data_IF_996565931313
#
_entry.id   IF_996565931313
#
_cell.length_a   1.000
_cell.length_b   1.000
_cell.length_c   1.000
_cell.angle_alpha   90.00
_cell.angle_beta   90.00
_cell.angle_gamma   90.00
#
_symmetry.space_group_name_H-M   'P 1'
#
loop_
_entity.id
_entity.type
_entity.pdbx_description
1 polymer ?
#
# COMPACT_ATOMS: atom_id res chain seq x y z
N UNK A 1 -42.48 -3.63 -9.72
CA UNK A 1 -43.68 -4.89 -10.09
C UNK A 1 -43.61 -5.66 -8.36
N UNK A 2 -44.50 -5.69 -7.97
CA UNK A 2 -44.03 -6.57 -6.61
C UNK A 2 -45.04 -7.87 -6.97
N UNK A 3 -44.64 -8.75 -5.96
CA UNK A 3 -45.02 -9.86 -5.89
C UNK A 3 -44.73 -10.58 -4.52
N UNK A 4 -46.36 -11.24 -4.17
CA UNK A 4 -46.45 -11.47 -2.68
C UNK A 4 -46.20 -12.97 -2.56
N UNK A 5 -46.32 -12.72 -1.08
CA UNK A 5 -46.06 -14.17 -0.17
C UNK A 5 -47.12 -15.20 -0.63
N UNK A 6 -46.60 -16.45 -0.71
CA UNK A 6 -47.90 -17.26 0.27
C UNK A 6 -47.37 -18.13 1.27
N UNK A 7 -48.03 -17.68 2.77
CA UNK A 7 -47.59 -18.22 4.24
C UNK A 7 -47.66 -19.78 3.93
N UNK A 8 -47.39 -20.60 4.89
CA UNK A 8 -47.33 -21.76 4.32
C UNK A 8 -46.82 -22.74 6.13
N UNK A 9 -48.35 -23.18 7.09
CA UNK A 9 -47.37 -23.60 7.90
C UNK A 9 -47.67 -25.25 7.92
N UNK A 10 -47.68 -26.51 8.32
CA UNK A 10 -47.23 -26.61 9.86
C UNK A 10 -47.17 -28.00 10.08
N UNK A 11 -46.56 -28.40 11.53
CA UNK A 11 -46.55 -30.00 12.34
C UNK A 11 -45.16 -30.67 12.31
N UNK A 12 -44.70 -30.15 13.45
CA UNK A 12 -43.84 -30.99 14.64
C UNK A 12 -43.81 -32.69 13.83
N UNK A 13 -42.83 -32.79 14.20
CA UNK A 13 -42.32 -34.71 14.87
C UNK A 13 -41.02 -34.28 15.83
N UNK A 14 -41.27 -35.58 16.90
CA UNK A 14 -40.72 -35.46 18.02
C UNK A 14 -39.12 -37.01 18.39
N UNK A 15 -38.67 -36.77 18.20
CA UNK A 15 -37.55 -37.95 19.33
C UNK A 15 -37.54 -38.91 19.30
N UNK A 16 -36.52 -40.18 19.79
CA UNK A 16 -35.04 -39.75 20.23
C UNK A 16 -34.46 -40.96 20.19
N UNK A 17 -32.97 -41.10 20.76
CA UNK A 17 -32.41 -41.82 20.71
C UNK A 17 -31.89 -42.91 19.71
N UNK A 18 -30.70 -43.52 19.41
CA UNK A 18 -29.71 -43.90 20.46
C UNK A 18 -28.40 -44.44 19.45
N UNK A 19 -27.01 -44.86 20.24
CA UNK A 19 -26.10 -44.44 21.10
C UNK A 19 -24.42 -44.33 21.06
N UNK A 20 -23.69 -44.42 21.50
CA UNK A 20 -22.57 -45.11 21.44
C UNK A 20 -21.69 -45.90 20.71
N UNK A 21 -20.59 -45.96 20.43
CA UNK A 21 -18.89 -45.50 20.52
C UNK A 21 -18.13 -45.38 19.42
N UNK A 22 -16.90 -45.61 19.57
CA UNK A 22 -15.59 -45.51 20.97
C UNK A 22 -14.53 -44.80 20.65
N UNK A 23 -13.72 -44.84 22.07
CA UNK A 23 -12.46 -43.85 21.39
C UNK A 23 -10.94 -45.03 21.79
N UNK A 24 -9.99 -45.06 21.15
CA UNK A 24 -8.51 -45.73 20.83
C UNK A 24 -7.86 -44.63 20.14
N UNK A 25 -6.51 -44.27 21.10
CA UNK A 25 -6.15 -44.61 21.86
C UNK A 25 -4.39 -45.16 21.26
N UNK A 26 -3.07 -44.54 21.64
CA UNK A 26 -1.88 -44.94 21.72
C UNK A 26 -1.35 -44.97 20.50
N UNK A 27 -0.17 -44.43 20.24
CA UNK A 27 0.70 -44.12 18.58
C UNK A 27 1.69 -43.32 19.24
N UNK A 28 2.66 -43.00 20.00
CA UNK A 28 3.84 -42.45 20.90
C UNK A 28 4.64 -43.31 20.15
N UNK A 29 5.90 -42.65 19.41
CA UNK A 29 7.39 -43.14 19.23
C UNK A 29 8.31 -41.91 18.91
N UNK A 30 9.13 -41.28 20.01
CA UNK A 30 10.00 -40.69 19.68
C UNK A 30 11.38 -41.73 19.32
N UNK A 31 12.01 -41.12 18.35
CA UNK A 31 13.28 -42.24 17.91
C UNK A 31 14.58 -40.94 17.82
N UNK A 32 15.68 -40.93 18.85
CA UNK A 32 16.70 -41.31 18.68
C UNK A 32 17.16 -39.47 18.08
N UNK A 33 17.86 -38.67 19.00
CA UNK A 33 18.37 -37.54 18.49
C UNK A 33 20.12 -37.70 19.23
N UNK A 34 20.45 -38.57 18.58
CA UNK A 34 22.10 -38.77 19.33
C UNK A 34 22.75 -39.29 17.86
N UNK A 35 23.34 -38.83 16.76
CA UNK A 35 24.93 -38.71 16.06
C UNK A 35 25.20 -37.78 15.51
N UNK A 36 26.10 -37.15 15.08
CA UNK A 36 27.55 -37.50 15.23
C UNK A 36 27.93 -36.19 15.98
N UNK A 37 28.91 -36.29 16.78
CA UNK A 37 30.06 -34.77 17.30
C UNK A 37 31.29 -35.03 16.48
N UNK A 38 31.88 -33.27 16.54
CA UNK A 38 33.41 -33.43 16.60
C UNK A 38 33.61 -33.48 14.66
N UNK A 39 33.81 -32.38 13.96
CA UNK A 39 35.11 -31.68 13.41
C UNK A 39 35.29 -30.32 13.77
N UNK A 40 36.36 -30.19 14.65
CA UNK A 40 37.33 -28.86 14.31
C UNK A 40 38.32 -29.06 14.02
N UNK A 41 38.69 -28.11 13.00
CA UNK A 41 39.91 -27.81 12.37
C UNK A 41 39.97 -26.77 11.58
N UNK A 42 40.36 -25.15 12.18
CA UNK A 42 41.36 -24.20 10.99
C UNK A 42 40.92 -24.08 9.80
N UNK A 43 40.14 -22.72 10.03
CA UNK A 43 39.51 -22.05 9.05
C UNK A 43 39.30 -20.79 9.77
N UNK A 44 39.94 -19.64 9.21
CA UNK A 44 40.57 -18.33 9.34
C UNK A 44 38.81 -17.66 8.53
N UNK A 45 38.06 -17.41 9.86
CA UNK A 45 36.87 -17.09 9.46
C UNK A 45 36.73 -15.77 9.87
N UNK A 46 37.57 -14.39 8.99
CA UNK A 46 37.39 -13.15 9.60
C UNK A 46 35.98 -12.54 9.99
N UNK A 47 35.73 -12.20 11.02
CA UNK A 47 34.19 -11.24 11.08
C UNK A 47 34.41 -10.04 10.23
N UNK A 48 33.93 -10.56 9.19
CA UNK A 48 33.78 -8.89 8.35
C UNK A 48 32.42 -9.18 9.12
N UNK A 49 32.32 -7.72 10.19
CA UNK A 49 30.84 -7.52 10.98
C UNK A 49 30.35 -6.18 9.87
N UNK A 50 29.38 -6.75 8.54
CA UNK A 50 29.20 -5.54 7.58
C UNK A 50 27.74 -5.46 8.65
N UNK A 51 27.10 -4.20 9.07
CA UNK A 51 26.16 -4.15 9.70
C UNK A 51 24.61 -4.73 8.39
N UNK A 52 23.89 -5.15 9.04
CA UNK A 52 22.73 -5.49 7.87
C UNK A 52 22.07 -4.48 8.19
N UNK A 53 22.08 -3.28 7.65
CA UNK A 53 21.27 -2.05 7.42
C UNK A 53 21.24 -1.89 6.07
N UNK A 54 20.43 -2.98 5.55
CA UNK A 54 20.00 -3.23 3.93
C UNK A 54 19.41 -4.09 3.13
N UNK A 55 18.39 -3.61 2.28
CA UNK A 55 17.00 -4.47 1.77
C UNK A 55 16.40 -5.02 2.55
N UNK A 56 15.06 -4.50 1.58
CA UNK A 56 13.66 -5.26 1.89
C UNK A 56 14.12 -6.60 1.92
N UNK A 57 12.76 -7.28 2.31
CA UNK A 57 12.54 -8.54 2.67
C UNK A 57 11.90 -9.22 1.11
N UNK A 58 12.33 -8.71 0.00
CA UNK A 58 12.18 -9.11 -1.37
C UNK A 58 13.17 -8.58 -2.22
N UNK A 59 12.99 -9.20 -3.14
CA UNK A 59 14.37 -9.08 -4.67
C UNK A 59 13.46 -8.58 -5.45
N UNK A 60 13.73 -7.49 -6.65
CA UNK A 60 12.92 -7.13 -7.59
C UNK A 60 14.08 -6.44 -8.72
N UNK A 61 13.90 -6.42 -9.69
CA UNK A 61 14.69 -5.57 -10.87
C UNK A 61 13.88 -4.40 -10.62
N UNK A 62 15.03 -3.52 -10.84
CA UNK A 62 14.75 -1.81 -10.30
C UNK A 62 15.64 -0.63 -11.46
N UNK A 63 15.43 -0.13 -12.19
CA UNK A 63 16.08 0.36 -13.48
C UNK A 63 16.62 2.39 -12.89
N UNK A 64 17.37 2.81 -13.66
CA UNK A 64 17.25 4.35 -13.47
C UNK A 64 16.68 4.81 -15.03
N UNK A 65 15.53 5.20 -14.49
CA UNK A 65 14.75 5.66 -15.52
C UNK A 65 14.45 7.50 -15.75
N UNK A 66 14.16 8.33 -16.63
CA UNK A 66 13.77 9.70 -16.72
C UNK A 66 12.54 9.71 -16.59
N UNK A 67 11.69 10.54 -15.72
CA UNK A 67 10.11 10.69 -15.52
C UNK A 67 9.77 11.41 -16.59
N UNK A 68 10.55 12.08 -17.12
CA UNK A 68 10.56 13.10 -18.06
C UNK A 68 9.70 12.13 -19.42
N UNK A 69 10.34 10.86 -19.65
CA UNK A 69 9.86 10.15 -20.86
C UNK A 69 8.04 9.62 -20.67
N UNK A 70 7.44 10.17 -19.58
CA UNK A 70 6.32 9.32 -19.39
C UNK A 70 5.06 11.17 -19.36
N UNK A 71 5.88 12.07 -19.64
CA UNK A 71 4.65 13.22 -19.41
C UNK A 71 3.64 12.95 -20.90
N UNK A 72 3.94 12.03 -21.67
CA UNK A 72 2.79 11.59 -22.77
C UNK A 72 1.60 10.74 -21.91
N UNK A 73 1.79 10.35 -20.42
CA UNK A 73 0.44 9.64 -19.58
C UNK A 73 0.08 10.96 -19.07
N UNK A 74 0.28 11.98 -19.17
CA UNK A 74 -0.60 12.88 -18.79
C UNK A 74 -2.41 13.19 -19.23
N UNK A 75 -3.27 13.38 -18.15
CA UNK A 75 -4.96 13.40 -18.68
C UNK A 75 -5.72 12.58 -17.85
N UNK A 76 -6.95 12.26 -18.09
CA UNK A 76 -7.82 11.49 -17.53
C UNK A 76 -9.33 12.01 -17.53
N UNK A 77 -9.95 12.35 -16.89
CA UNK A 77 -11.61 13.01 -16.69
C UNK A 77 -11.37 14.70 -16.72
N UNK A 78 -12.03 15.34 -17.05
CA UNK A 78 -12.11 16.80 -16.52
C UNK A 78 -12.88 16.94 -14.87
N UNK A 79 -11.61 16.73 -13.83
CA UNK A 79 -12.10 16.99 -12.93
C UNK A 79 -11.52 18.32 -12.60
N UNK A 80 -11.53 18.89 -11.85
CA UNK A 80 -11.20 20.40 -10.68
C UNK A 80 -10.34 19.60 -9.73
N UNK A 81 -9.65 19.79 -9.28
CA UNK A 81 -8.66 19.96 -8.14
C UNK A 81 -9.08 20.75 -6.98
N UNK A 82 -9.47 20.69 -5.84
CA UNK A 82 -10.48 21.45 -5.04
C UNK A 82 -9.84 21.01 -3.44
N UNK A 83 -9.20 22.26 -2.96
CA UNK A 83 -8.49 21.90 -1.64
C UNK A 83 -9.32 21.93 -0.63
N UNK A 84 -10.41 22.08 -0.77
CA UNK A 84 -11.59 22.30 0.09
C UNK A 84 -12.09 21.04 -0.11
N UNK A 85 -12.02 19.96 -0.71
CA UNK A 85 -12.72 19.31 -0.93
C UNK A 85 -11.49 17.72 -1.19
N UNK A 86 -10.22 18.10 -1.39
CA UNK A 86 -9.37 17.31 -1.42
C UNK A 86 -8.76 16.37 0.01
N UNK A 87 -8.05 15.60 -0.08
CA UNK A 87 -6.73 15.24 1.04
C UNK A 87 -5.72 14.77 -0.19
N UNK A 88 -4.55 14.71 0.63
CA UNK A 88 -3.23 13.89 0.48
C UNK A 88 -3.34 12.61 1.22
N UNK A 89 -2.82 11.95 0.23
CA UNK A 89 -2.79 10.28 0.21
C UNK A 89 -1.17 10.66 0.54
N UNK A 90 0.04 10.49 0.87
CA UNK A 90 1.56 9.70 1.26
C UNK A 90 1.36 8.59 1.23
N UNK A 91 1.08 7.76 -0.14
CA UNK A 91 1.59 6.47 0.06
C UNK A 91 2.77 5.68 0.16
N UNK A 92 3.04 4.57 1.59
CA UNK A 92 3.93 3.82 1.80
C UNK A 92 5.18 4.44 1.50
N UNK A 93 5.24 5.51 1.57
CA UNK A 93 6.74 6.74 1.78
C UNK A 93 8.01 5.99 2.40
N UNK A 94 7.59 5.23 3.25
CA UNK A 94 8.62 4.12 4.15
C UNK A 94 9.92 3.80 3.50
N UNK A 95 10.99 4.34 4.45
CA UNK A 95 12.66 4.08 4.16
C UNK A 95 12.91 2.87 3.89
N UNK A 96 12.16 1.57 4.12
CA UNK A 96 11.78 0.19 3.32
C UNK A 96 11.40 0.31 1.88
N UNK A 97 10.44 1.23 1.73
CA UNK A 97 10.37 1.05 0.40
C UNK A 97 10.97 2.06 -0.56
N UNK A 98 11.36 3.00 0.04
CA UNK A 98 12.47 4.33 -0.70
C UNK A 98 13.59 3.68 -0.66
N UNK A 99 14.36 2.63 -0.33
CA UNK A 99 15.46 1.71 -0.27
C UNK A 99 15.47 1.06 -1.79
N UNK A 100 14.50 0.39 -2.00
CA UNK A 100 14.87 -0.36 -3.03
C UNK A 100 14.82 0.36 -4.23
N UNK A 101 14.69 1.61 -4.81
CA UNK A 101 14.40 2.22 -5.60
C UNK A 101 15.91 2.76 -5.95
N UNK A 102 16.28 3.07 -7.18
CA UNK A 102 17.39 3.65 -7.78
C UNK A 102 17.43 4.57 -7.51
N UNK A 103 18.69 5.34 -6.63
CA UNK A 103 19.22 6.48 -6.34
C UNK A 103 18.49 8.20 -6.53
N UNK A 104 18.77 8.05 -8.07
CA UNK A 104 18.25 8.99 -8.39
C UNK A 104 16.56 9.34 -8.59
N UNK A 105 16.30 7.74 -8.90
CA UNK A 105 14.78 7.88 -8.75
C UNK A 105 14.28 8.54 -7.42
N UNK A 106 14.54 7.28 -6.30
CA UNK A 106 14.27 7.69 -4.81
C UNK A 106 15.19 9.01 -4.98
N UNK A 107 15.98 10.15 -5.33
CA UNK A 107 15.66 11.34 -5.20
C UNK A 107 15.06 12.38 -5.74
N UNK A 108 14.30 12.35 -6.62
CA UNK A 108 13.41 13.14 -7.34
C UNK A 108 12.09 12.81 -6.81
N UNK A 109 11.29 11.15 -6.28
CA UNK A 109 10.19 11.60 -5.59
C UNK A 109 9.99 11.98 -4.39
N UNK A 110 11.22 12.02 -3.85
CA UNK A 110 11.31 12.49 -2.04
C UNK A 110 11.06 13.91 -2.16
N UNK A 111 11.85 14.42 -3.08
CA UNK A 111 11.81 15.84 -2.95
C UNK A 111 10.58 16.46 -3.52
N UNK A 112 9.70 15.67 -5.07
CA UNK A 112 8.66 16.21 -5.08
C UNK A 112 7.02 16.04 -4.31
N UNK A 113 7.02 14.30 -3.72
CA UNK A 113 5.99 14.21 -2.46
C UNK A 113 6.81 15.72 -1.18
N UNK A 114 7.93 15.76 -1.22
CA UNK A 114 7.75 16.95 0.18
C UNK A 114 6.88 18.05 -0.54
N UNK A 115 7.58 18.77 -2.17
CA UNK A 115 7.07 19.79 -2.16
C UNK A 115 5.25 19.66 -2.09
N UNK A 116 4.68 18.86 -2.77
CA UNK A 116 2.88 17.92 -2.81
C UNK A 116 2.66 18.30 -1.13
N UNK A 117 3.19 18.14 -0.22
CA UNK A 117 3.12 18.02 1.02
C UNK A 117 3.11 19.45 2.03
N UNK A 118 4.66 20.05 1.07
CA UNK A 118 4.02 21.53 1.28
C UNK A 118 3.19 22.48 1.01
N UNK A 119 2.55 21.81 -0.38
CA UNK A 119 1.40 22.66 -0.57
C UNK A 119 0.34 22.24 -0.05
N UNK A 120 0.28 21.15 0.28
CA UNK A 120 -1.43 19.89 1.26
C UNK A 120 -1.34 21.10 2.75
N UNK A 121 -0.18 21.29 3.34
CA UNK A 121 0.26 22.24 4.53
C UNK A 121 -0.66 23.64 4.54
N UNK A 122 0.29 24.18 3.28
CA UNK A 122 -0.20 25.62 3.48
C UNK A 122 -1.95 25.71 2.78
N UNK A 123 -2.33 24.78 2.18
CA UNK A 123 -3.68 25.02 1.59
C UNK A 123 -4.67 24.60 2.60
N UNK A 124 -3.76 24.27 3.94
CA UNK A 124 -5.03 23.49 4.81
C UNK A 124 -5.50 21.98 4.70
N UNK A 125 -5.17 21.11 3.64
CA UNK A 125 -5.23 20.20 3.28
C UNK A 125 -5.09 18.99 4.41
N UNK A 126 -5.81 18.21 4.36
CA UNK A 126 -5.53 17.27 5.67
C UNK A 126 -4.20 16.11 4.84
N UNK A 127 -3.59 15.68 5.57
CA UNK A 127 -2.67 14.54 5.33
C UNK A 127 -2.61 13.46 5.65
N UNK A 128 -2.81 11.85 4.83
CA UNK A 128 -2.52 10.85 5.81
C UNK A 128 -1.41 10.32 4.95
N UNK A 129 -0.92 9.54 5.47
CA UNK A 129 0.11 8.47 5.42
C UNK A 129 -0.37 6.89 5.74
N UNK A 130 0.33 6.31 4.36
CA UNK A 130 -0.32 4.84 4.41
C UNK A 130 0.94 3.96 5.23
N UNK A 131 0.91 2.92 5.48
CA UNK A 131 1.95 1.88 5.89
C UNK A 131 1.51 0.73 6.07
N UNK A 132 1.72 -0.33 5.07
CA UNK A 132 1.53 -1.55 5.87
C UNK A 132 0.97 -1.88 7.48
N UNK A 133 0.14 -2.80 7.56
CA UNK A 133 0.60 -3.53 9.53
C UNK A 133 1.70 -3.67 9.27
N UNK A 134 3.09 -4.09 10.41
CA UNK A 134 3.39 -4.55 10.45
C UNK A 134 3.50 -5.87 11.18
N UNK A 135 4.50 -7.11 10.56
CA UNK A 135 3.81 -8.17 11.13
C UNK A 135 4.90 -9.20 11.40
N UNK A 136 4.69 -9.98 12.74
CA UNK A 136 5.88 -10.79 13.08
C UNK A 136 5.70 -12.59 12.20
N UNK A 137 4.87 -12.49 11.95
CA UNK A 137 4.47 -13.96 11.25
C UNK A 137 4.07 -13.74 9.41
N UNK A 138 4.54 -14.95 8.88
CA UNK A 138 4.00 -14.80 7.38
C UNK A 138 2.61 -14.75 7.58
N UNK A 139 1.77 -15.55 7.99
CA UNK A 139 0.29 -15.57 7.74
C UNK A 139 -0.33 -14.17 8.20
N UNK A 140 0.04 -13.62 8.91
CA UNK A 140 -0.92 -12.07 9.08
C UNK A 140 -0.78 -10.99 8.14
N UNK A 141 0.30 -11.38 7.08
CA UNK A 141 0.09 -10.79 5.73
C UNK A 141 -1.01 -11.60 4.65
N UNK A 142 -1.35 -12.47 5.16
CA UNK A 142 -2.20 -13.28 4.34
C UNK A 142 -1.32 -13.69 2.74
N UNK A 143 -2.14 -13.39 1.30
CA UNK A 143 -1.66 -13.42 0.31
C UNK A 143 0.26 -12.82 -0.16
N UNK A 144 0.62 -11.33 0.60
CA UNK A 144 1.81 -10.85 0.56
C UNK A 144 2.55 -11.28 1.08
N UNK A 145 2.69 -12.07 2.01
CA UNK A 145 3.45 -12.55 2.97
C UNK A 145 4.36 -13.85 1.92
N UNK A 146 3.42 -15.13 1.19
CA UNK A 146 4.44 -15.53 0.55
C UNK A 146 5.00 -14.84 -0.60
N UNK A 147 4.49 -13.79 -1.25
CA UNK A 147 5.15 -12.86 -2.36
C UNK A 147 6.04 -11.77 -1.87
N UNK A 148 6.59 -11.38 -0.73
CA UNK A 148 7.13 -10.46 -0.45
C UNK A 148 7.47 -10.27 1.00
N UNK A 149 7.51 -11.33 1.63
CA UNK A 149 7.88 -11.81 3.31
C UNK A 149 7.17 -10.92 4.52
N UNK A 150 7.64 -10.74 4.87
CA UNK A 150 6.90 -10.10 6.40
C UNK A 150 6.67 -8.70 6.08
N UNK A 151 7.50 -8.31 5.47
CA UNK A 151 7.57 -6.47 4.94
C UNK A 151 8.07 -5.54 5.73
N UNK A 152 8.15 -4.60 6.28
CA UNK A 152 8.51 -3.51 7.14
C UNK A 152 8.49 -3.73 8.46
N UNK A 153 9.51 -4.11 9.28
CA UNK A 153 9.36 -3.69 10.89
C UNK A 153 8.26 -2.65 11.28
N UNK A 154 7.89 -2.76 12.53
CA UNK A 154 6.93 -1.86 13.39
C UNK A 154 7.45 -0.46 13.49
N UNK A 155 9.24 -0.24 13.63
CA UNK A 155 9.63 0.71 12.83
C UNK A 155 9.82 1.33 11.67
N UNK A 156 9.98 0.98 10.95
CA UNK A 156 9.80 1.03 9.73
C UNK A 156 8.63 1.50 9.67
N UNK A 157 7.39 1.23 9.32
CA UNK A 157 5.72 1.75 9.32
C UNK A 157 5.74 2.76 10.32
N UNK A 158 6.42 3.25 11.29
CA UNK A 158 6.30 4.04 11.90
C UNK A 158 5.79 5.45 11.54
N UNK A 159 4.55 6.28 11.11
CA UNK A 159 4.78 7.48 10.79
C UNK A 159 5.46 8.46 11.94
N UNK A 160 6.16 9.50 11.58
CA UNK A 160 6.93 10.35 12.33
C UNK A 160 6.99 11.81 13.07
N UNK A 161 5.57 12.13 11.60
CA UNK A 161 5.05 13.54 11.36
C UNK A 161 3.42 14.01 11.84
N UNK A 162 3.76 14.93 13.21
CA UNK A 162 2.70 14.63 13.95
C UNK A 162 1.35 15.51 13.52
N UNK A 163 1.37 15.55 12.42
CA UNK A 163 0.61 16.43 11.37
C UNK A 163 0.13 15.62 10.46
N UNK A 164 0.05 14.24 10.64
CA UNK A 164 -0.21 13.18 9.04
C UNK A 164 -0.91 11.97 10.43
N UNK A 165 -2.46 11.69 9.60
CA UNK A 165 -3.59 10.71 9.96
C UNK A 165 -2.51 9.35 9.41
N UNK A 166 -1.78 8.63 10.15
CA UNK A 166 -1.47 7.08 10.13
C UNK A 166 -2.37 6.58 9.44
N UNK A 167 -2.59 5.67 7.79
CA UNK A 167 -3.26 4.66 7.57
C UNK A 167 -2.60 3.15 7.42
N UNK A 168 -2.83 2.67 8.65
CA UNK A 168 -2.40 0.64 8.66
C UNK A 168 -3.54 0.02 7.58
N UNK A 169 -2.63 -0.21 6.50
CA UNK A 169 -3.29 -0.59 5.38
C UNK A 169 -3.15 -2.53 5.12
N UNK A 170 -3.72 -3.19 5.08
CA UNK A 170 -3.82 -4.73 5.29
C UNK A 170 -3.42 -5.03 3.62
N UNK A 171 -3.58 -4.57 2.73
CA UNK A 171 -2.95 -4.99 1.10
C UNK A 171 -2.04 -4.08 0.12
N UNK A 172 -2.46 -4.20 -0.91
CA UNK A 172 -1.62 -3.06 -2.19
C UNK A 172 -2.79 -1.87 -1.68
N UNK A 173 -3.70 -1.28 -1.89
CA UNK A 173 -5.00 -0.44 -1.49
C UNK A 173 -5.09 -0.26 -0.17
N UNK A 174 -4.83 1.70 -0.04
CA UNK A 174 -4.85 1.88 1.08
C UNK A 174 -6.48 1.74 1.64
N UNK A 175 -7.50 1.84 0.94
CA UNK A 175 -8.87 1.54 1.81
C UNK A 175 -8.75 0.15 2.17
N UNK A 176 -8.12 -0.99 1.59
CA UNK A 176 -8.47 -2.33 1.72
C UNK A 176 -8.30 -2.40 3.28
N UNK A 177 -9.36 -2.49 4.16
CA UNK A 177 -8.77 -3.36 5.32
C UNK A 177 -7.87 -2.14 6.39
N UNK A 178 -8.77 -0.71 6.08
CA UNK A 178 -7.83 0.38 6.95
C UNK A 178 -9.30 1.40 7.20
N UNK A 179 -8.62 2.54 8.14
CA UNK A 179 -9.63 3.61 8.35
C UNK A 179 -9.32 4.91 7.04
N UNK A 180 -9.65 4.42 6.06
CA UNK A 180 -9.10 5.54 5.21
C UNK A 180 -10.38 6.36 5.05
N UNK A 181 -11.53 5.35 4.46
CA UNK A 181 -12.75 5.72 3.62
C UNK A 181 -13.21 6.73 5.30
N UNK A 182 -13.35 6.08 6.45
CA UNK A 182 -13.78 7.27 7.51
C UNK A 182 -13.21 7.79 7.94
N UNK A 183 -11.85 8.66 7.81
CA UNK A 183 -10.96 9.80 7.97
C UNK A 183 -11.61 10.62 6.31
N UNK A 184 -11.56 10.15 5.69
CA UNK A 184 -11.87 10.83 4.47
C UNK A 184 -13.51 11.69 4.65
N UNK A 185 -13.92 10.44 4.87
CA UNK A 185 -15.55 11.22 5.39
C UNK A 185 -15.92 12.18 6.15
N UNK A 186 -14.94 11.66 7.55
CA UNK A 186 -15.19 12.41 8.79
C UNK A 186 -14.65 14.26 8.72
N UNK A 187 -13.57 14.05 7.20
CA UNK A 187 -13.39 15.59 6.95
C UNK A 187 -14.51 16.13 6.03
N UNK A 188 -15.21 15.20 5.15
CA UNK A 188 -16.00 16.07 4.44
C UNK A 188 -15.38 15.83 2.82
N UNK A 189 -14.42 15.19 2.57
CA UNK A 189 -13.02 15.09 1.57
C UNK A 189 -13.72 13.70 0.59
N UNK A 190 -13.71 13.67 -0.51
CA UNK A 190 -14.12 13.41 -1.51
C UNK A 190 -12.88 13.53 -2.52
N UNK A 191 -11.77 13.96 -2.72
CA UNK A 191 -10.88 14.09 -3.42
C UNK A 191 -9.53 13.54 -2.92
N UNK A 192 -8.88 12.59 -3.57
CA UNK A 192 -7.57 12.05 -3.37
C UNK A 192 -6.75 12.43 -3.96
N UNK A 193 -5.55 13.14 -3.71
CA UNK A 193 -4.03 13.55 -4.09
C UNK A 193 -3.39 12.20 -3.70
N UNK A 194 -2.81 11.71 -4.64
CA UNK A 194 -1.59 10.84 -4.46
C UNK A 194 -0.32 10.73 -4.57
N UNK A 195 0.91 10.14 -3.69
CA UNK A 195 2.18 10.47 -3.71
C UNK A 195 2.91 9.09 -3.27
N UNK A 196 4.26 9.28 -3.63
CA UNK A 196 4.98 7.82 -3.09
C UNK A 196 4.82 6.52 -4.02
N UNK A 197 4.16 5.03 -3.49
CA UNK A 197 4.78 3.67 -3.76
C UNK A 197 3.60 2.63 -3.99
N UNK A 198 3.94 1.86 -5.06
CA UNK A 198 4.27 1.65 -6.12
C UNK A 198 3.00 1.90 -7.11
N UNK A 199 3.53 2.68 -8.17
CA UNK A 199 2.36 3.28 -9.12
C UNK A 199 1.50 2.02 -9.90
N UNK A 200 1.93 0.55 -9.94
CA UNK A 200 1.31 -0.17 -10.69
C UNK A 200 1.01 -1.12 -9.16
N UNK A 201 0.92 -0.94 -8.17
CA UNK A 201 0.92 -2.04 -7.18
C UNK A 201 -0.55 -1.13 -5.77
N UNK A 202 0.41 -0.60 -4.95
CA UNK A 202 -0.37 0.13 -4.28
C UNK A 202 -1.19 1.20 -4.43
N UNK A 203 -0.57 2.47 -5.50
CA UNK A 203 -1.22 3.28 -6.17
C UNK A 203 -2.27 2.88 -6.73
N UNK A 204 -1.97 1.87 -8.03
CA UNK A 204 -3.43 1.67 -8.79
C UNK A 204 -4.47 0.91 -8.57
N UNK A 205 -4.08 0.10 -6.91
CA UNK A 205 -4.89 -0.62 -6.54
C UNK A 205 -5.71 0.88 -5.77
N UNK A 206 -5.29 1.54 -5.39
CA UNK A 206 -5.98 2.73 -4.24
C UNK A 206 -6.81 3.60 -5.45
N UNK A 207 -6.45 3.93 -6.67
CA UNK A 207 -7.34 4.67 -7.44
C UNK A 207 -8.74 3.78 -7.72
N UNK A 208 -8.38 2.61 -8.51
CA UNK A 208 -9.75 1.74 -8.63
C UNK A 208 -10.41 1.41 -7.12
N UNK A 209 -9.93 1.31 -5.78
CA UNK A 209 -10.88 1.37 -4.98
C UNK A 209 -11.21 2.80 -4.25
N UNK A 210 -10.76 3.85 -4.76
CA UNK A 210 -11.15 5.20 -4.66
C UNK A 210 -12.84 5.51 -5.49
N UNK A 211 -12.29 4.98 -6.97
CA UNK A 211 -13.37 5.15 -7.73
C UNK A 211 -14.38 4.26 -7.41
N UNK A 212 -14.36 3.17 -7.27
CA UNK A 212 -15.36 2.60 -6.82
C UNK A 212 -16.39 2.85 -5.15
N UNK A 213 -15.64 4.05 -4.98
CA UNK A 213 -16.02 5.06 -3.69
C UNK A 213 -17.08 6.55 -4.21
N UNK A 214 -17.05 6.98 -4.99
CA UNK A 214 -17.33 7.91 -5.84
C UNK A 214 -16.01 8.73 -5.13
N UNK A 215 -14.62 8.55 -4.67
CA UNK A 215 -14.15 9.44 -4.43
C UNK A 215 -13.09 9.51 -5.78
N UNK A 216 -12.77 11.06 -6.24
CA UNK A 216 -11.61 11.72 -7.46
C UNK A 216 -10.24 11.72 -6.95
N UNK A 217 -9.26 10.56 -7.60
CA UNK A 217 -8.54 10.13 -7.26
C UNK A 217 -6.95 11.18 -8.17
N UNK A 218 -6.09 12.28 -7.99
CA UNK A 218 -5.27 12.88 -8.41
C UNK A 218 -3.74 11.92 -8.35
N UNK A 219 -2.86 11.95 -9.12
CA UNK A 219 -1.77 11.63 -9.16
C UNK A 219 -0.76 12.19 -10.31
N UNK A 220 0.70 12.56 -9.41
CA UNK A 220 1.91 13.79 -9.68
C UNK A 220 2.57 12.83 -9.95
N UNK A 221 2.98 12.94 -11.65
CA UNK A 221 4.09 11.50 -12.43
C UNK A 221 5.63 12.02 -11.37
N UNK A 222 5.67 13.09 -11.06
CA UNK A 222 7.43 13.74 -10.47
C UNK A 222 6.77 12.74 -9.11
N UNK A 223 6.17 12.50 -8.36
CA UNK A 223 5.44 12.60 -7.06
C UNK A 223 5.61 11.42 -7.03
N UNK A 224 4.91 10.63 -7.83
CA UNK A 224 5.50 8.99 -7.41
C UNK A 224 6.14 8.17 -8.10
N UNK A 225 6.50 6.72 -8.00
CA UNK A 225 7.12 6.15 -8.50
C UNK A 225 6.98 4.71 -8.43
N UNK A 226 8.03 3.76 -9.61
CA UNK A 226 7.37 2.17 -9.56
C UNK A 226 9.68 1.67 -9.66
N UNK A 227 9.86 0.27 -10.02
CA UNK A 227 10.90 -0.33 -9.93
C UNK A 227 11.12 0.39 -11.29
N UNK A 228 10.24 0.48 -12.59
CA UNK A 228 10.82 0.69 -13.91
C UNK A 228 9.89 1.42 -14.89
N UNK A 229 10.33 1.95 -15.67
CA UNK A 229 9.49 2.93 -16.53
C UNK A 229 8.32 2.38 -17.19
N UNK A 230 8.47 0.92 -17.25
CA UNK A 230 7.34 0.45 -18.25
C UNK A 230 6.26 0.03 -17.16
N UNK A 231 7.01 -0.68 -15.96
CA UNK A 231 5.35 -0.38 -14.76
C UNK A 231 4.77 1.08 -14.45
N UNK A 232 5.54 1.60 -14.49
CA UNK A 232 5.25 3.22 -14.03
C UNK A 232 4.20 3.78 -15.13
N UNK A 233 5.04 3.27 -16.14
CA UNK A 233 3.72 4.07 -17.34
C UNK A 233 2.65 3.01 -17.71
N UNK A 234 2.63 1.85 -17.53
CA UNK A 234 1.50 1.12 -17.01
C UNK A 234 0.38 1.47 -16.38
N UNK A 235 0.79 1.86 -14.98
CA UNK A 235 -0.09 2.23 -14.13
C UNK A 235 -0.51 3.86 -14.21
N UNK A 236 0.23 4.76 -15.06
CA UNK A 236 -0.64 5.79 -15.09
C UNK A 236 -1.24 6.09 -16.25
N UNK A 237 -1.09 5.19 -17.91
CA UNK A 237 -2.65 4.54 -18.23
C UNK A 237 -3.48 3.76 -18.20
N UNK A 238 -3.28 3.21 -17.22
CA UNK A 238 -4.55 2.86 -16.54
C UNK A 238 -5.19 3.61 -15.33
N UNK A 239 -4.40 4.49 -14.85
CA UNK A 239 -5.42 5.22 -13.86
C UNK A 239 -6.13 6.53 -14.63
N UNK A 240 -5.37 7.25 -15.82
CA UNK A 240 -6.10 8.04 -16.96
C UNK A 240 -7.40 7.42 -17.79
N UNK A 241 -6.94 6.15 -17.77
CA UNK A 241 -7.88 5.71 -18.81
C UNK A 241 -9.12 5.06 -17.81
N UNK A 242 -9.15 4.97 -17.15
CA UNK A 242 -10.30 3.87 -15.77
C UNK A 242 -10.66 4.80 -14.64
N UNK A 243 -9.64 5.29 -13.79
CA UNK A 243 -9.57 5.79 -12.49
C UNK A 243 -9.22 7.14 -11.79
N UNK A 244 -8.69 8.07 -12.35
CA UNK A 244 -8.21 9.14 -12.11
C UNK A 244 -7.57 10.10 -12.76
N UNK A 245 -7.32 11.37 -12.46
CA UNK A 245 -6.25 12.33 -13.42
C UNK A 245 -4.89 12.29 -13.14
N UNK A 246 -3.69 12.30 -13.96
CA UNK A 246 -2.40 12.25 -13.98
C UNK A 246 -2.10 13.78 -14.43
N UNK A 247 -1.14 14.32 -13.62
CA UNK A 247 -0.67 15.58 -13.85
C UNK A 247 0.74 15.38 -13.38
N UNK A 248 1.16 17.01 -13.85
CA UNK A 248 2.51 17.46 -12.97
C UNK A 248 2.35 17.87 -11.53
N UNK A 249 3.42 17.42 -11.17
CA UNK A 249 3.41 17.17 -9.44
C UNK A 249 3.22 18.69 -9.04
N UNK A 250 3.79 19.17 -9.74
CA UNK A 250 3.70 20.77 -9.68
C UNK A 250 2.56 21.68 -9.51
N UNK A 251 1.20 20.98 -10.39
CA UNK A 251 -0.17 21.29 -10.47
C UNK A 251 -0.82 20.59 -9.06
N UNK A 252 -0.52 20.38 -8.18
CA UNK A 252 -1.18 19.03 -7.42
C UNK A 252 -0.83 20.04 -6.24
N UNK A 253 -2.10 20.83 -5.83
CA UNK A 253 -2.02 21.79 -4.29
C UNK A 253 -1.46 23.21 -4.29
N UNK A 254 -1.29 23.23 -5.48
CA UNK A 254 -1.03 24.84 -5.98
C UNK A 254 -1.56 25.87 -5.53
N UNK A 255 -0.83 26.85 -5.12
CA UNK A 255 -1.59 28.36 -5.22
C UNK A 255 -2.62 28.93 -6.00
N UNK A 256 -3.49 29.01 -6.64
CA UNK A 256 -4.63 29.39 -7.82
C UNK A 256 -3.58 31.01 -8.01
N UNK A 257 -3.24 31.87 -7.15
CA UNK A 257 -2.56 33.17 -7.15
C UNK A 257 -1.45 33.29 -7.63
N UNK A 258 -0.46 32.16 -8.15
CA UNK A 258 0.84 31.69 -8.67
C UNK A 258 0.24 31.54 -10.00
N UNK A 259 -0.67 31.02 -10.69
CA UNK A 259 -1.40 30.64 -12.06
C UNK A 259 -0.23 29.11 -12.13
N UNK A 260 -0.70 28.45 -13.26
CA UNK A 260 0.01 26.91 -13.50
C UNK A 260 1.58 27.17 -13.99
N UNK A 261 2.03 25.96 -13.83
CA UNK A 261 3.41 26.02 -14.30
C UNK A 261 3.48 24.98 -15.42
N UNK A 262 3.13 25.29 -16.63
CA UNK A 262 3.57 25.09 -17.92
C UNK A 262 4.96 24.70 -18.12
#
# INVERSE_FOLDING_TARGET
MLLRRTDGERRSGSRPRDSQTRARSSGASEIDSQRLTTLRASGKCARVCTRMTDVATFSVEVEKYAVETLRDCVGGPEWELRPDRAALLVHDMQPYYLNVLHSSVRARVAAEASAVVAHARSAGVPILASGPRAAEAIEQRGLLGPMWGLGPSTEDVAVTERDFVPIAKRSYSAFYASDLEVELRRRGRDQLVIVGFFASAGILATTFDAFARDIQCFVGIESVADYTAHQHRTALNLITSLTGVVTSSANLLHDPGGGPLD
#
